data_IF_119488050555
#
_entry.id   IF_119488050555
#
_cell.length_a   1.000
_cell.length_b   1.000
_cell.length_c   1.000
_cell.angle_alpha   90.00
_cell.angle_beta   90.00
_cell.angle_gamma   90.00
#
_symmetry.space_group_name_H-M   'P 1'
#
loop_
_entity.id
_entity.type
_entity.pdbx_description
1 polymer ?
#
# COMPACT_ATOMS: atom_id res chain seq x y z
N UNK A 1 17.05 -9.15 -1.02
CA UNK A 1 16.01 -8.56 -0.69
C UNK A 1 15.22 -8.08 -2.20
N UNK A 2 15.61 -7.53 -2.94
CA UNK A 2 15.16 -7.25 -4.40
C UNK A 2 14.04 -8.51 -4.84
N UNK A 3 14.30 -9.70 -4.82
CA UNK A 3 13.54 -11.11 -5.56
C UNK A 3 12.56 -11.19 -4.90
N UNK A 4 12.10 -10.95 -3.27
CA UNK A 4 11.22 -11.25 -2.25
C UNK A 4 9.85 -9.65 -2.38
N UNK A 5 10.53 -8.84 -3.01
CA UNK A 5 8.95 -7.55 -3.39
C UNK A 5 8.64 -8.02 -4.63
N UNK A 6 9.99 -8.75 -5.87
CA UNK A 6 9.65 -9.17 -7.18
C UNK A 6 8.57 -10.14 -7.26
N UNK A 7 8.43 -10.81 -5.93
CA UNK A 7 7.37 -12.24 -6.40
C UNK A 7 6.41 -11.55 -5.40
N UNK A 8 6.47 -10.72 -4.64
CA UNK A 8 5.16 -9.82 -4.04
C UNK A 8 4.49 -9.16 -5.18
N UNK A 9 5.49 -8.43 -5.90
CA UNK A 9 4.59 -8.10 -7.14
C UNK A 9 4.09 -8.78 -7.83
N UNK A 10 5.00 -9.61 -8.08
CA UNK A 10 3.77 -10.36 -9.01
C UNK A 10 2.39 -11.20 -8.36
N UNK A 11 2.55 -11.19 -7.20
CA UNK A 11 1.40 -12.25 -6.35
C UNK A 11 0.24 -10.81 -6.29
N UNK A 12 0.76 -9.90 -6.03
CA UNK A 12 -0.35 -8.84 -6.50
C UNK A 12 -1.01 -8.50 -7.63
N UNK A 13 -0.11 -8.77 -9.29
CA UNK A 13 -0.77 -8.41 -10.10
C UNK A 13 -1.56 -10.12 -10.18
N UNK A 14 -1.36 -10.92 -10.16
CA UNK A 14 -2.00 -12.21 -9.72
C UNK A 14 -3.06 -12.44 -9.17
N UNK A 15 -3.66 -11.41 -8.34
CA UNK A 15 -4.45 -11.38 -7.51
C UNK A 15 -4.76 -11.79 -6.38
N UNK A 16 -3.23 -12.67 -5.67
CA UNK A 16 -2.93 -13.42 -4.40
C UNK A 16 -2.56 -12.17 -3.54
N UNK A 17 -3.60 -11.72 -3.14
CA UNK A 17 -3.28 -10.14 -2.49
C UNK A 17 -3.41 -10.62 -1.03
N UNK A 18 -4.12 -11.49 -0.08
CA UNK A 18 -3.96 -11.89 0.93
C UNK A 18 -2.58 -12.56 1.37
N UNK A 19 -2.24 -13.11 0.27
CA UNK A 19 -0.79 -13.93 0.42
C UNK A 19 0.20 -12.73 0.51
N UNK A 20 0.43 -12.11 -0.68
CA UNK A 20 1.20 -10.77 -0.50
C UNK A 20 1.43 -10.11 0.77
N UNK A 21 0.74 -9.39 1.40
CA UNK A 21 0.31 -9.23 2.51
C UNK A 21 0.89 -9.50 3.31
N UNK A 22 0.56 -10.77 4.03
CA UNK A 22 1.75 -11.88 4.52
C UNK A 22 2.80 -11.41 4.49
N UNK A 23 3.00 -11.51 3.50
CA UNK A 23 4.67 -11.51 2.97
C UNK A 23 5.28 -10.13 3.08
N UNK A 24 4.53 -9.41 2.66
CA UNK A 24 5.28 -7.79 3.01
C UNK A 24 5.13 -7.44 4.53
N UNK A 25 4.18 -8.28 5.42
CA UNK A 25 3.91 -8.11 7.03
C UNK A 25 5.69 -8.70 7.70
N UNK A 26 5.65 -10.01 7.29
CA UNK A 26 6.85 -10.58 7.41
C UNK A 26 7.93 -9.95 7.15
N UNK A 27 8.01 -9.23 5.42
CA UNK A 27 9.32 -8.21 5.48
C UNK A 27 9.79 -7.14 6.07
N UNK A 28 8.33 -6.41 6.68
CA UNK A 28 8.53 -5.42 7.70
C UNK A 28 8.62 -5.76 9.06
N UNK A 29 8.36 -6.67 9.46
CA UNK A 29 8.71 -7.49 11.06
C UNK A 29 10.25 -7.96 11.02
N UNK A 30 11.23 -8.64 10.03
CA UNK A 30 12.33 -8.73 9.78
C UNK A 30 13.16 -7.60 9.11
N UNK A 31 12.92 -6.55 9.04
CA UNK A 31 13.59 -5.43 8.45
C UNK A 31 14.50 -4.82 9.46
N UNK A 32 15.96 -4.84 9.34
CA UNK A 32 16.56 -3.98 9.94
C UNK A 32 16.21 -2.17 10.26
N UNK A 33 15.35 -1.75 9.11
CA UNK A 33 15.36 -0.38 8.53
C UNK A 33 14.14 -0.24 7.91
N UNK A 34 13.61 1.13 7.73
CA UNK A 34 12.30 1.17 7.70
C UNK A 34 12.51 1.36 5.81
N UNK A 35 11.05 0.26 5.38
CA UNK A 35 11.05 0.36 4.00
C UNK A 35 10.15 1.00 3.44
N UNK A 36 9.58 1.78 2.68
CA UNK A 36 8.77 2.77 2.20
C UNK A 36 8.42 2.00 1.44
N UNK A 37 8.92 1.21 0.67
CA UNK A 37 8.47 0.33 -0.48
C UNK A 37 7.43 -0.60 -0.27
N UNK A 38 7.92 -1.34 0.42
CA UNK A 38 7.00 -2.63 1.38
C UNK A 38 5.86 -1.80 2.03
N UNK A 39 5.74 -0.51 2.22
CA UNK A 39 4.36 0.18 2.97
C UNK A 39 4.13 0.44 1.66
N UNK A 40 4.41 0.97 0.63
CA UNK A 40 4.07 1.65 -0.99
C UNK A 40 3.19 0.01 -1.20
N UNK A 41 3.74 -1.16 -1.36
CA UNK A 41 3.16 -2.36 -2.00
C UNK A 41 2.39 -3.28 -1.15
N UNK A 42 2.40 -2.85 0.34
CA UNK A 42 0.90 -3.31 1.06
C UNK A 42 -0.23 -2.09 0.71
N UNK A 43 0.47 -0.84 0.57
CA UNK A 43 -0.99 0.26 -0.16
C UNK A 43 -1.98 -0.81 -0.90
N UNK A 44 -1.10 -1.28 -1.89
CA UNK A 44 -1.33 -1.66 -2.89
C UNK A 44 -1.94 -2.88 -3.56
N UNK A 45 -1.84 -3.77 -2.32
CA UNK A 45 -2.48 -4.85 -1.86
C UNK A 45 -3.50 -4.85 -1.28
N UNK A 46 -4.13 -3.87 -0.34
CA UNK A 46 -5.17 -3.59 0.15
C UNK A 46 -6.08 -2.86 -0.56
N UNK A 47 -5.46 -1.83 -1.90
CA UNK A 47 -6.62 -1.36 -2.70
C UNK A 47 -7.48 -2.53 -3.54
N UNK A 48 -6.46 -3.31 -3.94
CA UNK A 48 -6.78 -4.79 -4.89
C UNK A 48 -7.52 -5.40 -4.36
N UNK A 49 -7.14 -5.33 -2.82
CA UNK A 49 -8.48 -6.41 -1.67
C UNK A 49 -9.47 -5.60 -1.78
N UNK A 50 -9.76 -4.22 -1.84
CA UNK A 50 -10.83 -3.66 -2.14
C UNK A 50 -10.96 -2.69 -0.49
N UNK A 51 -10.08 -3.05 0.55
CA UNK A 51 -9.54 -2.32 1.92
C UNK A 51 -8.89 -0.98 1.63
N UNK A 52 -9.65 0.31 1.22
CA UNK A 52 -9.26 1.38 0.65
C UNK A 52 -8.83 2.06 1.65
N UNK A 53 -9.01 2.27 2.97
CA UNK A 53 -8.60 2.45 4.26
C UNK A 53 -7.24 2.05 4.76
N UNK A 54 -7.22 0.46 4.41
CA UNK A 54 -5.64 -0.18 4.75
C UNK A 54 -5.14 0.68 3.55
N UNK A 55 -4.89 0.66 2.71
CA UNK A 55 -4.60 1.35 1.73
C UNK A 55 -4.35 2.59 2.02
N UNK A 56 -4.93 3.61 1.83
CA UNK A 56 -4.55 5.02 2.19
C UNK A 56 -3.37 5.16 3.65
N UNK A 57 -3.66 4.49 4.70
CA UNK A 57 -2.50 4.17 5.82
C UNK A 57 -1.63 3.34 5.41
N UNK A 58 -1.47 2.56 4.82
CA UNK A 58 0.18 2.05 4.31
C UNK A 58 0.65 2.68 3.56
N UNK A 59 -0.10 3.77 2.56
CA UNK A 59 0.78 4.78 1.72
C UNK A 59 0.83 5.70 2.77
N UNK A 60 0.47 6.16 3.52
CA UNK A 60 0.81 7.27 4.47
C UNK A 60 1.79 7.05 5.12
N UNK A 61 2.42 5.74 5.62
CA UNK A 61 3.32 5.20 6.14
C UNK A 61 4.64 5.31 5.60
N UNK A 62 4.52 4.94 3.91
CA UNK A 62 5.37 4.86 3.07
C UNK A 62 5.70 6.84 2.55
N UNK A 63 4.60 7.50 2.68
CA UNK A 63 5.07 8.57 2.22
C UNK A 63 5.99 9.55 3.71
N UNK A 64 5.77 8.92 4.60
CA UNK A 64 6.36 9.47 6.03
C UNK A 64 7.72 9.52 5.86
N UNK A 65 8.28 7.93 5.48
CA UNK A 65 8.94 7.55 5.19
C UNK A 65 10.06 8.12 4.06
N UNK A 66 9.52 8.25 2.86
CA UNK A 66 9.94 9.03 2.03
C UNK A 66 8.42 9.28 1.17
N UNK A 67 9.02 10.99 1.05
CA UNK A 67 7.78 12.15 0.52
C UNK A 67 7.53 11.94 -0.65
N UNK A 68 8.81 11.34 -1.38
CA UNK A 68 9.08 11.55 -2.96
C UNK A 68 9.12 9.66 -3.47
N UNK A 69 8.02 9.22 -2.32
CA UNK A 69 7.96 7.69 -3.48
C UNK A 69 6.83 7.77 -3.75
N UNK A 70 6.08 6.91 -4.72
CA UNK A 70 5.04 6.66 -5.80
C UNK A 70 4.04 6.27 -4.91
N UNK A 71 3.67 6.66 -3.72
CA UNK A 71 2.90 6.30 -2.33
C UNK A 71 2.25 7.65 -2.60
N UNK A 72 2.78 8.56 -2.30
CA UNK A 72 2.02 10.10 -2.50
C UNK A 72 0.80 10.35 -3.77
N UNK A 73 1.20 9.80 -4.86
CA UNK A 73 0.28 9.93 -6.35
C UNK A 73 -0.57 8.65 -6.14
N UNK A 74 -0.13 7.51 -5.59
CA UNK A 74 -1.19 6.64 -5.36
C UNK A 74 -2.47 6.86 -4.04
N UNK A 75 -2.15 8.03 -3.06
CA UNK A 75 -3.04 8.25 -2.00
C UNK A 75 -3.47 9.45 -2.77
N UNK A 76 -3.23 10.24 -3.59
CA UNK A 76 -4.13 11.13 -4.11
C UNK A 76 -5.33 11.00 -4.86
N UNK A 77 -4.67 10.22 -5.74
CA UNK A 77 -5.73 9.48 -6.62
C UNK A 77 -6.82 8.56 -5.89
N UNK A 78 -6.40 7.98 -4.79
CA UNK A 78 -7.07 6.94 -3.76
C UNK A 78 -8.23 8.00 -3.26
N UNK A 79 -8.16 9.29 -2.89
CA UNK A 79 -8.60 10.15 -2.25
C UNK A 79 -9.63 10.89 -3.38
N UNK A 80 -9.14 11.18 -4.70
CA UNK A 80 -10.29 11.76 -5.42
C UNK A 80 -10.97 10.64 -5.85
N UNK A 81 -10.53 9.37 -5.95
CA UNK A 81 -11.61 8.61 -6.69
C UNK A 81 -12.82 8.40 -5.15
N UNK A 82 -12.00 8.14 -4.17
CA UNK A 82 -13.25 8.14 -3.14
C UNK A 82 -14.26 9.55 -2.56
N UNK A 83 -13.57 10.34 -2.58
CA UNK A 83 -14.44 11.98 -2.72
C UNK A 83 -15.29 11.83 -4.13
N UNK A 84 -14.92 11.20 -5.46
CA UNK A 84 -16.32 11.09 -6.47
C UNK A 84 -16.98 10.08 -5.60
N UNK A 85 -16.74 9.03 -5.60
CA UNK A 85 -18.09 7.75 -4.83
C UNK A 85 -18.41 8.37 -3.74
N UNK A 86 -17.97 9.04 -2.83
CA UNK A 86 -18.69 9.37 -1.01
C UNK A 86 -18.00 11.18 -1.13
N UNK A 87 -19.16 11.96 -1.32
CA UNK A 87 -19.09 13.39 -0.85
C UNK A 87 -18.80 13.34 0.62
N UNK A 88 -19.13 12.28 1.56
CA UNK A 88 -19.54 12.66 3.15
C UNK A 88 -18.40 11.79 3.56
N UNK A 89 -17.17 10.85 2.93
CA UNK A 89 -16.08 10.41 3.66
C UNK A 89 -15.50 11.53 4.62
N UNK A 90 -15.72 12.59 4.29
CA UNK A 90 -14.70 13.28 5.65
C UNK A 90 -15.43 14.39 6.13
N UNK A 91 -16.84 13.73 6.11
CA UNK A 91 -17.34 14.76 7.68
C UNK A 91 -17.70 13.80 8.20
N UNK A 92 -16.89 13.83 9.48
CA UNK A 92 -17.05 13.66 10.97
C UNK A 92 -15.88 14.27 11.94
#
# INVERSE_FOLDING_TARGET
>A
MNERLNHIRQLINEGNVDTAISCLNDLLLTASSPMPEAYYLLGNAYRKKGDWQGALNNYQEAISLDPESPASEARAMMMDILNFYNKDMFNQ
#
